data_IF_482644162114
#
_entry.id   IF_482644162114
#
_cell.length_a   1.000
_cell.length_b   1.000
_cell.length_c   1.000
_cell.angle_alpha   90.00
_cell.angle_beta   90.00
_cell.angle_gamma   90.00
#
_symmetry.space_group_name_H-M   'P 1'
#
loop_
_entity.id
_entity.type
_entity.pdbx_description
1 polymer ?
#
# COMPACT_ATOMS: atom_id res chain seq x y z
N UNK A 1 -12.03 -3.77 16.99
CA UNK A 1 -11.21 -3.74 15.64
C UNK A 1 -10.96 -2.16 15.87
N UNK A 2 -9.28 -1.83 15.39
CA UNK A 2 -8.90 -0.52 15.24
C UNK A 2 -8.74 0.19 14.02
N UNK A 3 -9.04 0.76 13.10
CA UNK A 3 -8.60 1.30 11.71
C UNK A 3 -7.75 2.57 12.14
N UNK A 4 -6.69 2.46 11.26
CA UNK A 4 -5.78 3.30 11.31
C UNK A 4 -5.57 3.94 9.68
N UNK A 5 -5.37 5.01 9.41
CA UNK A 5 -4.90 5.63 7.85
C UNK A 5 -3.97 6.41 8.54
N UNK A 6 -2.65 5.72 7.84
CA UNK A 6 -1.64 7.01 7.95
C UNK A 6 -0.75 6.93 6.99
N UNK A 7 0.14 7.75 6.17
CA UNK A 7 0.72 7.89 5.34
C UNK A 7 2.24 7.41 5.63
N UNK A 8 2.55 7.57 6.77
CA UNK A 8 3.91 7.70 7.50
C UNK A 8 3.73 5.72 7.41
N UNK A 9 4.99 4.75 7.06
CA UNK A 9 5.24 3.65 6.53
C UNK A 9 5.76 2.89 7.91
N UNK A 10 6.52 3.83 8.13
CA UNK A 10 7.40 3.34 9.99
C UNK A 10 6.36 2.89 11.20
N UNK A 11 5.40 3.99 11.09
CA UNK A 11 4.54 3.97 12.16
C UNK A 11 3.20 3.18 12.08
N UNK A 12 3.25 3.06 10.50
CA UNK A 12 2.14 1.84 9.92
C UNK A 12 2.47 0.17 10.73
N UNK A 13 3.84 0.12 9.84
CA UNK A 13 4.66 -1.03 10.09
C UNK A 13 4.82 -1.62 11.88
N UNK A 14 4.81 -0.68 12.66
CA UNK A 14 4.46 -0.78 14.32
C UNK A 14 3.18 -1.29 15.12
N UNK A 15 2.32 -0.57 13.98
CA UNK A 15 1.19 -0.31 14.83
C UNK A 15 -0.21 -1.15 14.30
N UNK A 16 0.49 -1.61 13.18
CA UNK A 16 -0.98 -2.53 12.53
C UNK A 16 -0.58 -3.79 11.96
N UNK A 17 -1.21 -5.05 12.21
CA UNK A 17 -1.42 -6.53 11.86
C UNK A 17 -1.44 -6.89 10.24
N UNK A 18 -2.16 -5.93 9.83
CA UNK A 18 -2.30 -6.04 8.53
C UNK A 18 -2.87 -4.63 8.01
N UNK A 19 -2.37 -4.62 6.28
CA UNK A 19 -2.36 -3.01 5.68
C UNK A 19 -2.95 -3.54 4.21
N UNK A 20 -3.79 -2.38 4.30
CA UNK A 20 -4.78 -2.42 2.92
C UNK A 20 -4.14 -1.30 2.10
N UNK A 21 -3.61 -1.13 0.99
CA UNK A 21 -2.80 -0.31 0.18
C UNK A 21 -3.91 0.38 -1.10
N UNK A 22 -4.52 1.30 -0.56
CA UNK A 22 -5.11 2.52 -1.82
C UNK A 22 -4.36 3.10 -3.10
N UNK A 23 -4.92 2.68 -4.09
CA UNK A 23 -4.12 3.28 -5.36
C UNK A 23 -5.55 3.78 -6.32
N UNK A 24 -5.21 4.86 -7.35
CA UNK A 24 -5.86 4.99 -8.50
C UNK A 24 -5.46 6.35 -8.40
N UNK A 25 -6.29 7.46 -9.08
CA UNK A 25 -5.78 8.84 -9.87
C UNK A 25 -6.91 9.79 -8.69
N UNK A 26 -6.01 11.07 -8.19
CA UNK A 26 -6.37 11.90 -7.41
C UNK A 26 -7.60 12.18 -8.39
N UNK A 27 -8.80 12.82 -7.36
CA UNK A 27 -9.76 13.30 -7.91
C UNK A 27 -10.89 12.79 -9.25
N UNK A 28 -10.41 11.45 -9.71
CA UNK A 28 -11.26 10.72 -10.27
C UNK A 28 -11.81 9.35 -9.99
N UNK A 29 -10.69 8.60 -8.99
CA UNK A 29 -11.00 7.38 -8.58
C UNK A 29 -10.31 6.64 -7.56
N UNK A 30 -10.55 5.69 -6.60
CA UNK A 30 -9.72 5.49 -5.53
C UNK A 30 -10.36 3.64 -5.64
N UNK A 31 -9.47 2.81 -5.78
CA UNK A 31 -9.62 1.19 -4.82
C UNK A 31 -8.82 0.86 -3.64
N UNK A 32 -9.43 0.18 -3.17
CA UNK A 32 -8.74 -0.54 -1.67
C UNK A 32 -8.39 -1.96 -2.13
N UNK A 33 -7.30 -1.98 -1.90
CA UNK A 33 -7.33 -3.73 -2.38
C UNK A 33 -7.87 -4.65 -0.70
N UNK A 34 -7.52 -6.03 -0.88
CA UNK A 34 -7.51 -6.91 0.14
C UNK A 34 -6.43 -6.60 1.08
N UNK A 35 -6.89 -7.01 2.09
CA UNK A 35 -6.15 -6.96 2.72
C UNK A 35 -5.11 -8.03 2.79
N UNK A 36 -3.25 -7.35 3.17
CA UNK A 36 -2.04 -8.14 2.93
C UNK A 36 -1.36 -8.29 4.52
N UNK A 37 -0.68 -9.17 4.33
CA UNK A 37 0.86 -8.92 5.53
C UNK A 37 1.09 -7.91 5.70
N UNK A 38 2.00 -7.12 6.43
CA UNK A 38 2.16 -6.09 6.90
C UNK A 38 3.61 -5.96 5.96
N UNK A 39 4.57 -6.81 5.90
CA UNK A 39 5.51 -6.93 5.21
C UNK A 39 5.18 -7.13 3.59
N UNK A 40 4.31 -7.88 2.92
CA UNK A 40 4.00 -7.85 1.73
C UNK A 40 3.30 -6.52 1.49
N UNK A 41 2.47 -5.74 2.49
CA UNK A 41 1.86 -4.46 1.84
C UNK A 41 3.10 -3.35 1.89
N UNK A 42 3.95 -3.13 2.60
CA UNK A 42 5.02 -2.41 2.42
C UNK A 42 5.51 -2.19 1.24
N UNK A 43 6.46 -3.98 0.91
CA UNK A 43 6.83 -4.41 -0.37
C UNK A 43 6.13 -4.03 -2.07
N UNK A 44 4.89 -4.25 -1.58
CA UNK A 44 3.45 -3.84 -3.35
C UNK A 44 3.37 -2.38 -3.32
N UNK A 45 3.72 -1.47 -1.66
CA UNK A 45 3.45 0.13 -2.14
C UNK A 45 5.01 0.00 -2.84
N UNK A 46 6.34 -0.09 -2.23
CA UNK A 46 7.49 0.16 -2.64
C UNK A 46 7.74 0.21 -3.63
N UNK A 47 7.14 -1.54 -4.40
CA UNK A 47 7.08 -1.55 -6.17
C UNK A 47 6.30 -0.90 -7.11
N UNK A 48 5.48 -0.50 -6.14
CA UNK A 48 4.38 0.30 -7.46
C UNK A 48 3.64 -0.86 -7.93
N UNK A 49 3.49 -2.02 -7.63
CA UNK A 49 2.82 -3.03 -8.60
C UNK A 49 2.34 -3.70 -7.35
N UNK A 50 0.75 -3.74 -7.95
CA UNK A 50 -0.22 -5.08 -6.85
C UNK A 50 -0.08 -6.28 -7.58
N UNK A 51 0.62 -7.55 -7.09
CA UNK A 51 0.18 -8.69 -8.07
C UNK A 51 -0.84 -9.54 -8.19
N UNK A 52 -1.96 -9.07 -7.20
CA UNK A 52 -3.47 -9.46 -7.41
C UNK A 52 -4.58 -8.96 -8.34
N UNK A 53 -4.14 -7.99 -8.62
CA UNK A 53 -4.63 -7.33 -9.35
C UNK A 53 -4.24 -7.35 -10.69
N UNK A 54 -2.65 -7.48 -11.13
CA UNK A 54 -2.00 -7.28 -12.10
C UNK A 54 -1.74 -6.28 -12.42
N UNK A 55 -1.85 -4.40 -11.33
CA UNK A 55 -2.22 -3.85 -12.26
C UNK A 55 -0.68 -2.77 -11.24
N UNK A 56 -0.04 -1.86 -12.43
CA UNK A 56 1.13 -1.22 -11.34
C UNK A 56 0.46 0.47 -11.53
N UNK A 57 0.03 0.96 -10.37
CA UNK A 57 -0.33 1.98 -9.90
C UNK A 57 0.63 3.36 -10.00
N UNK A 58 2.22 3.03 -10.24
CA UNK A 58 3.51 3.64 -9.86
C UNK A 58 4.45 3.35 -11.00
N UNK A 59 4.65 3.88 -11.87
CA UNK A 59 6.33 3.49 -12.83
C UNK A 59 7.53 3.21 -12.32
N UNK A 60 7.43 4.06 -11.58
CA UNK A 60 8.90 3.64 -10.81
C UNK A 60 9.04 2.98 -9.30
N UNK A 61 10.01 1.98 -8.60
CA UNK A 61 9.82 1.59 -7.61
C UNK A 61 10.52 2.97 -6.80
N UNK A 62 9.95 2.98 -5.68
CA UNK A 62 10.80 3.94 -4.40
C UNK A 62 11.77 3.13 -3.58
N UNK A 63 13.11 2.89 -4.25
CA UNK A 63 14.30 3.30 -3.94
C UNK A 63 15.04 3.90 -2.47
N UNK A 64 14.80 3.28 -1.30
CA UNK A 64 15.70 4.17 -0.33
C UNK A 64 17.43 3.48 -0.47
N UNK A 65 17.60 4.66 -1.14
CA UNK A 65 19.36 4.46 -0.66
C UNK A 65 20.13 5.22 0.42
#
# INVERSE_FOLDING_TARGET
YVIVVEHDLSVLDYLSDFICCLYGKPGAYGVVTLPFSVREGINIFLAGFVPTENLRFRDESLTFK
#
